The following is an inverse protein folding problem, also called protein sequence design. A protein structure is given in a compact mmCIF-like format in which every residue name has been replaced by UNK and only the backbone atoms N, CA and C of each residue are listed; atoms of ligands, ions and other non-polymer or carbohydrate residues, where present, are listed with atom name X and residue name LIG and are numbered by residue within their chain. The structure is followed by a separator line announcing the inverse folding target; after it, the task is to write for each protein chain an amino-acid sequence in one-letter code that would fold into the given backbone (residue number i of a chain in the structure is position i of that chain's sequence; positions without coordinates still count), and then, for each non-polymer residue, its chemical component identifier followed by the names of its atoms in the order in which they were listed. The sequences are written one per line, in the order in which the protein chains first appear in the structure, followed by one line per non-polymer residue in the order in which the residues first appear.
data_IF_150610685910
#
_entry.id   IF_150610685910
#
_cell.length_a   1.000
_cell.length_b   1.000
_cell.length_c   1.000
_cell.angle_alpha   90.00
_cell.angle_beta   90.00
_cell.angle_gamma   90.00
#
_symmetry.space_group_name_H-M   'P 1'
#
loop_
_entity.id
_entity.type
_entity.pdbx_description
1 polymer ?
#
# COMPACT_ATOMS: atom_id res chain seq x y z
N UNK A 1 -20.99 35.09 -38.90
CA UNK A 1 -20.24 34.04 -38.93
C UNK A 1 -21.11 32.91 -39.55
N UNK A 2 -20.56 32.55 -40.43
CA UNK A 2 -21.05 31.40 -41.02
C UNK A 2 -21.71 30.15 -40.18
N UNK A 3 -22.67 30.14 -40.23
CA UNK A 3 -23.35 28.66 -39.17
C UNK A 3 -22.74 27.44 -39.64
N UNK A 4 -22.40 26.76 -41.17
CA UNK A 4 -21.43 25.77 -41.27
C UNK A 4 -20.04 26.29 -40.74
N UNK A 5 -19.38 27.24 -40.24
CA UNK A 5 -18.12 27.02 -39.47
C UNK A 5 -18.14 26.82 -37.84
N UNK A 6 -19.32 26.96 -37.26
CA UNK A 6 -19.64 27.38 -35.98
C UNK A 6 -19.70 25.74 -35.81
N UNK A 7 -20.54 25.05 -36.31
CA UNK A 7 -21.09 23.79 -36.31
C UNK A 7 -19.67 22.63 -36.51
N UNK A 8 -18.50 22.88 -37.35
CA UNK A 8 -17.43 22.40 -37.63
C UNK A 8 -16.32 22.85 -36.42
N UNK A 9 -16.62 23.65 -35.88
CA UNK A 9 -16.02 24.09 -34.51
C UNK A 9 -16.34 23.17 -33.30
N UNK A 10 -17.68 23.37 -33.13
CA UNK A 10 -18.09 22.58 -32.13
C UNK A 10 -18.16 20.81 -32.33
N UNK A 11 -17.88 20.18 -33.52
CA UNK A 11 -17.84 18.93 -33.63
C UNK A 11 -16.52 18.70 -33.42
N UNK A 12 -15.64 19.57 -33.85
CA UNK A 12 -14.09 19.66 -33.38
C UNK A 12 -13.79 19.59 -31.83
N UNK A 13 -14.36 20.38 -31.17
CA UNK A 13 -14.45 20.23 -30.12
C UNK A 13 -15.12 19.36 -28.87
N UNK A 14 -15.94 18.55 -29.16
CA UNK A 14 -16.66 17.47 -29.10
C UNK A 14 -15.91 16.11 -29.16
N UNK A 15 -14.92 16.47 -30.69
CA UNK A 15 -14.32 14.99 -30.66
C UNK A 15 -13.24 15.09 -29.95
N UNK A 16 -12.62 16.07 -29.89
CA UNK A 16 -11.71 16.30 -29.40
C UNK A 16 -11.40 15.91 -27.07
N UNK A 17 -12.61 16.27 -26.95
CA UNK A 17 -12.76 15.95 -25.43
C UNK A 17 -13.52 14.65 -25.14
N UNK A 18 -14.02 14.28 -26.35
CA UNK A 18 -13.97 12.76 -26.38
C UNK A 18 -12.72 11.86 -26.67
N UNK A 19 -12.03 12.41 -27.23
CA UNK A 19 -10.61 11.51 -27.25
C UNK A 19 -9.67 11.90 -25.89
N UNK A 20 -10.04 12.45 -25.42
CA UNK A 20 -8.96 12.79 -24.65
C UNK A 20 -9.67 11.95 -23.28
N UNK A 21 -10.99 11.98 -22.64
CA UNK A 21 -11.56 11.72 -21.67
C UNK A 21 -11.52 10.01 -21.87
N UNK A 22 -11.83 9.68 -23.41
CA UNK A 22 -11.73 7.97 -23.70
C UNK A 22 -10.01 7.64 -23.69
N UNK A 23 -9.26 8.43 -24.10
CA UNK A 23 -7.84 7.85 -23.61
C UNK A 23 -7.56 7.57 -22.39
N UNK A 24 -8.31 8.54 -21.70
CA UNK A 24 -7.79 9.06 -20.02
C UNK A 24 -8.28 7.53 -19.00
N UNK A 25 -9.41 7.38 -20.05
CA UNK A 25 -10.48 5.97 -19.12
C UNK A 25 -9.90 4.88 -19.89
N UNK A 26 -9.27 4.76 -20.81
CA UNK A 26 -8.70 3.34 -21.48
C UNK A 26 -7.46 3.10 -20.77
N UNK A 27 -6.62 4.27 -20.58
CA UNK A 27 -5.31 4.11 -19.93
C UNK A 27 -5.51 3.77 -18.89
N UNK A 28 -6.71 4.27 -17.71
CA UNK A 28 -6.56 3.94 -16.61
C UNK A 28 -7.32 2.92 -16.24
N UNK A 29 -8.23 2.14 -16.99
CA UNK A 29 -8.72 0.92 -17.30
C UNK A 29 -7.71 0.08 -17.34
N UNK A 30 -6.83 0.29 -18.55
CA UNK A 30 -5.41 -1.02 -18.66
C UNK A 30 -4.66 -1.04 -17.19
N UNK A 31 -4.35 0.11 -16.86
CA UNK A 31 -3.42 0.42 -15.70
C UNK A 31 -3.99 -0.03 -13.79
N UNK A 32 -4.43 -0.26 -14.15
CA UNK A 32 -5.83 -0.68 -12.78
C UNK A 32 -6.27 -1.57 -12.47
N UNK A 33 -6.83 -1.75 -13.68
CA UNK A 33 -8.17 -3.36 -13.80
C UNK A 33 -6.59 -4.62 -13.50
N UNK A 34 -5.64 -4.23 -13.70
CA UNK A 34 -4.74 -5.67 -13.46
C UNK A 34 -4.85 -6.42 -12.26
N UNK A 35 -5.17 -5.27 -11.20
CA UNK A 35 -5.16 -6.10 -9.56
C UNK A 35 -6.12 -6.34 -8.99
N UNK A 36 -7.49 -6.55 -9.64
CA UNK A 36 -9.31 -7.40 -9.70
C UNK A 36 -9.17 -8.50 -10.20
N UNK A 37 -8.25 -9.66 -10.87
CA UNK A 37 -8.98 -10.89 -10.83
C UNK A 37 -9.18 -11.37 -9.68
N UNK A 38 -10.24 -12.12 -9.09
CA UNK A 38 -10.41 -12.78 -8.08
C UNK A 38 -9.50 -14.36 -8.27
N UNK A 39 -8.37 -14.61 -8.04
CA UNK A 39 -8.07 -15.66 -8.08
C UNK A 39 -9.00 -16.97 -7.92
N UNK A 40 -9.60 -17.10 -8.63
CA UNK A 40 -10.24 -19.13 -8.84
C UNK A 40 -9.36 -19.88 -7.80
N UNK A 41 -9.65 -20.23 -5.92
CA UNK A 41 -8.69 -20.68 -5.59
C UNK A 41 -9.27 -22.53 -6.03
N UNK A 42 -8.57 -22.90 -6.82
CA UNK A 42 -8.38 -24.55 -7.48
C UNK A 42 -8.02 -25.42 -5.73
N UNK A 43 -9.43 -25.73 -5.13
CA UNK A 43 -9.11 -26.25 -4.04
C UNK A 43 -8.47 -27.70 -4.25
N UNK A 44 -7.11 -28.15 -4.41
CA UNK A 44 -6.86 -29.57 -4.81
C UNK A 44 -7.38 -30.23 -3.51
N UNK A 45 -7.93 -31.23 -2.69
CA UNK A 45 -7.84 -31.79 -1.78
C UNK A 45 -7.43 -32.88 -1.79
N UNK A 46 -6.13 -32.69 -0.82
CA UNK A 46 -5.70 -33.90 -0.31
C UNK A 46 -5.70 -33.83 1.42
N UNK A 47 -6.44 -35.20 2.09
CA UNK A 47 -6.52 -34.94 3.14
C UNK A 47 -5.53 -35.46 3.53
N UNK A 48 -4.92 -35.52 4.81
CA UNK A 48 -4.47 -35.84 6.03
C UNK A 48 -3.59 -35.44 7.11
N UNK A 49 -5.00 -35.02 8.19
CA UNK A 49 -3.95 -34.97 9.56
C UNK A 49 -4.00 -33.77 10.27
N UNK A 50 -4.59 -34.23 11.44
CA UNK A 50 -5.45 -33.22 12.24
C UNK A 50 -4.18 -32.40 13.06
N UNK A 51 -4.53 -30.83 13.19
CA UNK A 51 -3.50 -30.20 14.25
C UNK A 51 -4.07 -28.68 14.12
N UNK A 52 -5.40 -28.52 15.10
CA UNK A 52 -5.67 -26.92 15.80
C UNK A 52 -4.19 -26.50 15.61
N UNK A 53 -3.80 -25.40 15.45
CA UNK A 53 -2.95 -24.19 15.29
C UNK A 53 -3.14 -22.86 14.85
N UNK A 54 -3.76 -21.82 15.42
CA UNK A 54 -4.19 -20.80 15.86
C UNK A 54 -2.81 -20.14 15.04
N UNK A 55 -2.95 -19.40 14.25
CA UNK A 55 -1.67 -18.92 13.57
C UNK A 55 -1.54 -17.28 14.21
N UNK A 56 -0.01 -17.34 14.14
CA UNK A 56 0.67 -16.43 14.65
C UNK A 56 0.95 -15.60 16.40
N UNK A 57 1.99 -16.48 16.88
CA UNK A 57 2.65 -15.81 17.48
C UNK A 57 4.04 -15.54 17.70
N UNK A 58 4.53 -16.65 16.92
CA UNK A 58 6.18 -16.65 16.89
C UNK A 58 6.86 -16.21 14.93
N UNK A 59 6.74 -15.51 14.97
CA UNK A 59 7.18 -14.95 13.74
C UNK A 59 8.69 -14.41 14.39
N UNK A 60 9.84 -15.18 14.02
CA UNK A 60 10.88 -14.52 14.28
C UNK A 60 11.41 -13.09 13.63
N UNK A 61 11.92 -12.18 14.15
CA UNK A 61 12.20 -11.60 13.89
C UNK A 61 13.81 -11.57 13.20
N UNK A 62 13.06 -11.53 11.90
CA UNK A 62 14.48 -11.80 10.01
C UNK A 62 15.06 -10.62 10.60
N UNK A 63 16.22 -10.24 10.66
CA UNK A 63 16.91 -8.47 10.88
C UNK A 63 18.26 -8.55 9.80
N UNK A 64 18.27 -9.62 8.92
CA UNK A 64 19.18 -9.58 7.83
C UNK A 64 18.99 -8.11 6.95
N UNK A 65 18.13 -7.49 6.56
CA UNK A 65 17.62 -6.73 6.10
C UNK A 65 17.77 -5.32 6.93
N UNK A 66 18.69 -3.93 6.84
CA UNK A 66 18.66 -3.00 8.15
C UNK A 66 16.91 -2.11 7.89
N UNK A 67 16.37 -2.40 7.87
CA UNK A 67 14.90 -1.77 7.58
C UNK A 67 14.46 -1.82 9.09
N UNK A 68 13.71 -0.61 9.59
CA UNK A 68 13.45 -0.76 10.92
C UNK A 68 11.85 0.35 10.74
N UNK A 69 10.88 0.26 11.61
CA UNK A 69 10.06 1.14 12.10
C UNK A 69 10.79 2.50 13.07
N UNK A 70 10.75 3.49 12.09
CA UNK A 70 11.77 4.53 13.02
C UNK A 70 10.61 5.32 14.49
N UNK A 71 9.74 5.08 14.08
CA UNK A 71 8.32 5.63 14.79
C UNK A 71 7.05 5.44 13.87
N UNK A 72 6.39 5.63 15.23
CA UNK A 72 4.78 5.95 15.19
C UNK A 72 4.51 7.07 15.87
N UNK A 73 3.96 7.90 15.06
CA UNK A 73 3.66 9.26 15.61
C UNK A 73 2.33 9.41 15.69
N UNK A 74 1.21 10.24 17.14
CA UNK A 74 -0.05 10.57 16.32
C UNK A 74 -1.05 9.15 17.09
N UNK A 75 -0.83 8.63 17.36
CA UNK A 75 -1.65 7.57 17.97
C UNK A 75 -2.83 7.60 18.84
N UNK A 76 -3.76 6.97 18.29
CA UNK A 76 -5.09 7.26 18.59
C UNK A 76 -5.54 8.53 18.11
N UNK A 77 -5.25 8.90 16.78
CA UNK A 77 -6.06 9.87 16.31
C UNK A 77 -5.27 9.85 15.17
N UNK A 78 -6.47 9.15 14.23
CA UNK A 78 -6.54 8.82 12.95
C UNK A 78 -5.34 9.65 12.18
N UNK A 79 -6.30 11.18 12.17
CA UNK A 79 -5.63 12.27 11.29
C UNK A 79 -3.96 12.90 11.35
N UNK A 80 -3.48 12.08 12.36
CA UNK A 80 -2.30 12.63 13.22
C UNK A 80 -1.67 11.14 13.17
N UNK A 81 -2.11 10.09 12.69
CA UNK A 81 -1.09 8.98 12.67
C UNK A 81 -0.09 8.89 11.47
N UNK A 82 1.16 8.26 11.89
CA UNK A 82 1.85 8.51 10.66
C UNK A 82 2.91 7.38 11.17
N UNK A 83 2.99 6.60 10.30
CA UNK A 83 4.01 5.32 10.50
C UNK A 83 4.97 5.40 9.90
N UNK A 84 6.45 5.71 10.12
CA UNK A 84 7.87 5.84 9.68
C UNK A 84 8.60 4.71 9.28
N UNK A 85 8.99 4.56 7.92
CA UNK A 85 9.77 2.92 7.63
C UNK A 85 11.15 3.72 6.77
N UNK A 86 12.24 3.51 7.28
CA UNK A 86 13.50 3.74 7.07
C UNK A 86 14.36 2.71 6.97
N UNK A 87 15.02 2.79 5.66
CA UNK A 87 15.79 1.93 5.74
C UNK A 87 17.38 2.03 5.60
N UNK A 88 18.56 1.75 6.32
CA UNK A 88 19.69 1.80 6.60
C UNK A 88 20.77 1.32 6.40
N UNK A 89 20.49 0.45 5.47
CA UNK A 89 21.54 -0.68 4.27
C UNK A 89 22.15 0.40 3.42
N UNK A 90 22.54 -0.09 1.90
CA UNK A 90 23.38 -0.07 1.02
C UNK A 90 22.61 -0.66 -0.12
N UNK A 91 22.08 0.38 -1.11
CA UNK A 91 21.59 -0.09 -2.64
C UNK A 91 20.10 0.35 -2.41
N UNK A 92 19.27 -0.65 -2.88
CA UNK A 92 18.08 0.05 -2.97
C UNK A 92 17.14 -1.30 -2.39
N UNK A 93 15.95 -1.07 -1.58
CA UNK A 93 14.91 -1.80 -0.89
C UNK A 93 13.55 -1.71 -1.91
N UNK A 94 13.27 -2.80 -2.45
CA UNK A 94 12.22 -2.63 -2.78
C UNK A 94 11.09 -3.20 -2.00
N UNK A 95 9.86 -2.53 -1.69
CA UNK A 95 8.96 -2.64 -0.76
C UNK A 95 7.57 -3.05 -1.38
N UNK A 96 7.77 -3.63 -2.97
CA UNK A 96 6.32 -3.92 -3.19
C UNK A 96 5.91 -5.17 -2.19
N UNK A 97 4.59 -5.25 -2.09
CA UNK A 97 3.86 -6.63 -1.52
C UNK A 97 4.50 -6.72 -0.10
N UNK A 98 5.17 -5.94 0.33
CA UNK A 98 5.69 -6.23 1.60
C UNK A 98 4.31 -5.21 2.76
N UNK A 99 4.09 -5.52 3.96
CA UNK A 99 2.93 -5.52 4.70
C UNK A 99 3.50 -4.78 5.99
N UNK A 100 2.34 -3.41 6.52
CA UNK A 100 2.78 -3.02 7.53
C UNK A 100 1.67 -3.71 8.51
N UNK A 101 1.46 -4.27 9.80
CA UNK A 101 0.40 -4.19 10.93
C UNK A 101 0.47 -4.10 11.85
N UNK A 102 -0.74 -3.92 12.51
CA UNK A 102 -0.96 -3.46 13.79
C UNK A 102 -1.13 -4.98 14.77
N UNK A 103 -1.64 -4.76 15.72
CA UNK A 103 -2.05 -6.02 16.42
C UNK A 103 -3.49 -6.60 16.54
N UNK A 104 -4.32 -5.67 15.93
CA UNK A 104 -5.50 -5.92 15.79
C UNK A 104 -6.23 -6.68 14.57
N UNK A 105 -5.05 -6.63 13.42
CA UNK A 105 -5.23 -7.43 12.17
C UNK A 105 -5.11 -6.32 11.08
N UNK A 106 -5.15 -4.93 11.46
CA UNK A 106 -5.25 -4.00 10.07
C UNK A 106 -4.12 -4.58 9.56
N UNK A 107 -4.07 -4.06 7.99
CA UNK A 107 -2.69 -4.76 7.45
C UNK A 107 -2.36 -3.49 6.07
N UNK A 108 -1.67 -2.83 5.68
CA UNK A 108 -0.96 -1.80 4.78
C UNK A 108 -0.06 -3.02 4.13
N UNK A 109 -0.84 -3.24 2.53
CA UNK A 109 0.04 -3.73 2.00
C UNK A 109 0.68 -2.96 0.95
N UNK A 110 2.01 -2.49 0.96
CA UNK A 110 2.77 -1.39 0.15
C UNK A 110 2.39 -1.72 -1.36
N UNK A 111 1.89 -0.61 -2.52
CA UNK A 111 2.00 -0.86 -3.54
C UNK A 111 3.58 -1.07 -4.16
N UNK A 112 3.05 -1.46 -5.69
CA UNK A 112 4.49 -1.72 -6.13
C UNK A 112 4.98 -0.38 -6.77
N UNK A 113 6.45 -0.41 -6.81
CA UNK A 113 7.30 0.68 -7.09
C UNK A 113 7.99 1.52 -6.07
N UNK A 114 7.39 1.21 -4.86
CA UNK A 114 7.85 2.11 -3.60
C UNK A 114 9.58 1.22 -3.48
N UNK A 115 10.26 1.94 -3.81
CA UNK A 115 11.61 1.93 -3.69
C UNK A 115 12.44 2.93 -2.10
N UNK A 116 12.99 2.28 -1.23
CA UNK A 116 13.89 3.09 -0.76
C UNK A 116 15.47 2.56 -0.75
N UNK A 117 15.81 4.22 -1.37
CA UNK A 117 17.42 4.19 -1.23
C UNK A 117 17.83 4.02 0.27
N UNK A 118 19.68 3.99 -0.18
CA UNK A 118 20.36 4.68 1.29
C UNK A 118 20.01 5.74 2.48
N UNK A 119 19.45 5.69 3.78
CA UNK A 119 18.89 6.83 4.70
C UNK A 119 17.38 6.70 4.43
N UNK A 120 16.80 6.70 3.19
CA UNK A 120 15.38 6.78 2.88
C UNK A 120 14.77 5.97 3.82
N UNK A 121 13.47 6.98 3.55
CA UNK A 121 12.61 6.96 4.33
C UNK A 121 11.32 7.05 3.77
N UNK A 122 10.07 5.90 4.09
CA UNK A 122 8.97 6.31 3.51
C UNK A 122 7.93 6.45 4.75
N UNK A 123 6.58 7.40 4.89
CA UNK A 123 5.71 7.62 5.58
C UNK A 123 4.06 6.82 5.11
N UNK A 124 3.53 6.01 5.89
CA UNK A 124 2.15 5.38 5.71
C UNK A 124 1.23 6.36 6.84
N UNK A 125 0.23 7.07 6.33
CA UNK A 125 -0.51 7.82 7.25
C UNK A 125 -1.80 7.27 7.32
N UNK A 126 -2.77 7.31 7.79
CA UNK A 126 -3.91 6.19 8.40
C UNK A 126 -5.21 6.71 7.41
N UNK A 127 -5.32 8.13 7.48
CA UNK A 127 -6.20 8.97 6.72
C UNK A 127 -6.24 8.11 5.40
N UNK A 128 -7.23 8.78 4.48
CA UNK A 128 -7.24 8.64 3.27
C UNK A 128 -6.37 9.48 2.41
N UNK A 129 -5.61 9.50 1.32
CA UNK A 129 -5.52 10.81 0.70
C UNK A 129 -4.84 10.00 -0.98
N UNK A 130 -3.56 10.60 -1.06
CA UNK A 130 -3.16 10.73 -2.36
C UNK A 130 -1.72 9.94 -2.61
N UNK A 131 -1.34 8.87 -2.66
CA UNK A 131 0.06 8.43 -2.70
C UNK A 131 1.26 9.13 -3.60
N UNK A 132 2.22 9.18 -2.98
CA UNK A 132 3.19 9.95 -3.09
C UNK A 132 4.91 9.57 -3.31
N UNK A 133 6.09 9.68 -3.94
CA UNK A 133 7.16 8.54 -3.58
C UNK A 133 7.14 8.35 -1.94
N UNK A 134 7.40 9.36 -0.90
CA UNK A 134 7.35 9.15 0.30
C UNK A 134 5.93 9.32 1.33
N UNK A 135 4.97 9.54 0.77
CA UNK A 135 3.57 9.71 1.37
C UNK A 135 2.68 8.85 0.79
N UNK A 136 2.60 7.51 1.73
CA UNK A 136 1.48 6.43 1.39
C UNK A 136 0.20 6.54 2.31
N UNK A 137 -0.91 5.97 1.36
CA UNK A 137 -1.85 6.50 2.92
C UNK A 137 -2.97 5.18 2.61
N UNK A 138 -3.50 4.92 3.83
CA UNK A 138 -3.87 3.32 4.51
C UNK A 138 -5.44 3.96 3.98
N UNK A 139 -6.32 4.65 4.28
CA UNK A 139 -7.38 5.15 3.36
C UNK A 139 -8.00 4.75 4.75
N UNK A 140 -7.96 4.57 5.74
CA UNK A 140 -8.88 3.80 7.09
C UNK A 140 -9.19 5.37 7.63
N UNK A 141 -10.88 5.60 8.46
CA UNK A 141 -11.28 6.67 8.70
C UNK A 141 -11.21 6.58 10.28
N UNK A 142 -10.69 5.57 10.60
CA UNK A 142 -10.09 5.31 12.38
C UNK A 142 -8.74 5.28 12.50
N UNK A 143 -8.80 5.34 13.99
CA UNK A 143 -7.26 5.33 14.48
C UNK A 143 -6.83 3.56 14.40
N UNK A 144 -5.33 3.48 13.99
CA UNK A 144 -4.99 2.21 13.90
C UNK A 144 -4.23 1.92 14.91
N UNK A 145 -3.42 3.00 15.59
CA UNK A 145 -1.99 2.70 16.63
C UNK A 145 -3.06 2.99 17.90
N UNK A 146 -2.48 1.93 18.88
CA UNK A 146 -3.14 1.98 20.74
C UNK A 146 -1.36 2.52 21.31
N UNK A 147 -1.52 3.13 21.78
CA UNK A 147 -0.16 3.21 22.74
C UNK A 147 0.00 2.11 23.87
N UNK A 148 1.46 0.99 23.49
CA UNK A 148 1.71 0.18 24.18
C UNK A 148 1.27 -1.09 23.06
N UNK A 149 1.19 -0.93 22.05
CA UNK A 149 0.87 -2.22 20.95
C UNK A 149 2.05 -2.12 20.11
N UNK A 150 1.85 -3.05 19.58
CA UNK A 150 3.14 -3.27 18.45
C UNK A 150 3.15 -3.15 17.01
N UNK A 151 3.51 -2.08 16.34
CA UNK A 151 3.20 -1.91 14.50
C UNK A 151 4.60 -3.21 14.46
N UNK A 152 4.03 -4.21 13.20
CA UNK A 152 4.80 -4.71 12.45
C UNK A 152 4.95 -4.67 10.76
N UNK A 153 6.74 -5.12 10.71
CA UNK A 153 7.03 -5.01 9.46
C UNK A 153 6.56 -6.54 8.68
N UNK A 154 6.66 -6.59 7.64
CA UNK A 154 6.50 -7.82 7.02
C UNK A 154 7.08 -7.83 5.86
N UNK A 155 8.03 -8.49 5.43
CA UNK A 155 8.34 -8.51 3.32
C UNK A 155 7.32 -9.39 3.18
N UNK A 156 7.50 -9.65 1.63
CA UNK A 156 6.54 -9.83 0.96
C UNK A 156 6.68 -11.78 1.16
N UNK A 157 7.12 -12.19 1.45
CA UNK A 157 7.16 -13.80 1.87
C UNK A 157 6.68 -13.77 3.27
N UNK A 158 6.15 -12.91 3.46
CA UNK A 158 5.73 -12.77 5.09
C UNK A 158 6.76 -13.10 6.11
N UNK A 159 8.24 -12.57 5.98
CA UNK A 159 9.05 -12.92 6.95
C UNK A 159 8.86 -11.40 7.67
N UNK A 160 9.17 -11.75 9.04
CA UNK A 160 9.16 -10.17 10.20
C UNK A 160 10.52 -10.05 9.96
N UNK A 161 10.32 -8.03 9.50
CA UNK A 161 11.71 -7.58 8.76
C UNK A 161 11.65 -6.23 10.13
N UNK A 162 10.79 -5.76 10.60
CA UNK A 162 10.95 -4.83 11.90
C UNK A 162 9.52 -4.88 13.06
N UNK A 163 9.95 -4.75 13.96
CA UNK A 163 8.73 -4.03 15.55
C UNK A 163 9.25 -3.14 15.78
N UNK A 164 7.85 -2.49 16.12
CA UNK A 164 8.21 -1.18 16.91
C UNK A 164 6.96 -1.23 17.89
N UNK A 165 7.36 -0.44 19.16
CA UNK A 165 6.53 -0.58 20.08
C UNK A 165 5.84 0.85 20.47
N UNK A 166 5.06 1.43 19.84
CA UNK A 166 3.97 2.61 19.99
C UNK A 166 3.82 3.36 21.29
N UNK A 167 4.67 4.22 21.37
CA UNK A 167 4.73 5.04 22.70
C UNK A 167 3.57 5.22 23.51
#
# INVERSE_FOLDING_TARGET
MDRRKLIQYLLLNVFVSASVTGGILFWYDRNYRAVTQPVALQVQATSTGGGDSAPAANAELQADIPVKISSVVGAGAASSEIAIIKFEGEGQLDLTAWQLKDEDGNTFAFPGGVILYPNGAVQVHTIAGSDTVIDLYWGIGEAVWDSGEEARLFDSQGNLRAVYRVP
#
